data_IF_153801529426
#
_entry.id   IF_153801529426
#
_cell.length_a   1.000
_cell.length_b   1.000
_cell.length_c   1.000
_cell.angle_alpha   90.00
_cell.angle_beta   90.00
_cell.angle_gamma   90.00
#
_symmetry.space_group_name_H-M   'P 1'
#
loop_
_entity.id
_entity.type
_entity.pdbx_description
1 polymer ?
#
# COMPACT_ATOMS: atom_id res chain seq x y z
N UNK A 1 7.35 45.19 5.33
CA UNK A 1 8.89 45.80 5.90
C UNK A 1 8.99 46.36 7.05
N UNK A 2 7.78 47.04 6.80
CA UNK A 2 8.04 48.18 8.65
C UNK A 2 8.20 46.95 10.18
N UNK A 3 7.65 45.87 9.94
CA UNK A 3 7.29 45.36 11.42
C UNK A 3 8.76 44.40 11.96
N UNK A 4 9.21 44.07 10.82
CA UNK A 4 11.10 43.20 10.81
C UNK A 4 11.82 44.44 11.53
N UNK A 5 11.57 45.60 11.09
CA UNK A 5 12.77 46.29 11.74
C UNK A 5 12.79 47.19 12.93
N UNK A 6 11.36 47.27 13.32
CA UNK A 6 11.12 48.15 14.94
C UNK A 6 11.88 46.52 16.16
N UNK A 7 11.63 45.17 15.50
CA UNK A 7 11.52 44.33 16.71
C UNK A 7 13.19 44.06 16.88
N UNK A 8 14.29 44.56 15.90
CA UNK A 8 15.86 44.28 15.82
C UNK A 8 16.03 45.34 16.72
N UNK A 9 15.26 45.75 17.45
CA UNK A 9 16.02 47.73 18.41
C UNK A 9 16.46 46.64 20.04
N UNK A 10 15.84 45.16 20.66
CA UNK A 10 15.44 44.78 21.35
C UNK A 10 15.96 43.15 21.37
N UNK A 11 16.62 42.35 20.61
CA UNK A 11 16.95 41.49 20.05
C UNK A 11 18.59 41.22 20.44
N UNK A 12 19.24 40.51 21.24
CA UNK A 12 20.80 40.09 21.30
C UNK A 12 21.08 39.46 19.54
N UNK A 13 22.34 40.06 19.57
CA UNK A 13 23.10 39.72 18.35
C UNK A 13 23.04 38.67 18.04
N UNK A 14 22.52 37.39 19.05
CA UNK A 14 22.84 35.93 18.63
C UNK A 14 21.39 35.18 18.34
N UNK A 15 20.09 36.30 18.77
CA UNK A 15 18.48 35.90 18.27
C UNK A 15 18.94 36.17 16.64
N UNK A 16 19.57 37.34 16.46
CA UNK A 16 19.82 37.44 15.18
C UNK A 16 20.50 37.07 13.99
N UNK A 17 21.07 36.55 14.59
CA UNK A 17 22.33 34.94 13.89
C UNK A 17 20.77 33.78 13.79
N UNK A 18 20.23 33.54 14.65
CA UNK A 18 19.60 32.56 14.70
C UNK A 18 18.59 32.75 13.24
N UNK A 19 17.83 33.58 13.65
CA UNK A 19 17.10 34.44 12.72
C UNK A 19 17.52 34.37 11.07
N UNK A 20 18.58 35.06 11.06
CA UNK A 20 19.18 35.03 9.50
C UNK A 20 19.17 32.99 9.10
N UNK A 21 20.22 32.29 10.46
CA UNK A 21 20.27 30.80 10.15
C UNK A 21 19.01 29.72 9.76
N UNK A 22 18.28 30.50 10.44
CA UNK A 22 16.67 29.59 9.87
C UNK A 22 15.89 30.24 8.85
N UNK A 23 16.41 31.59 8.53
CA UNK A 23 15.86 32.36 6.94
C UNK A 23 16.68 31.90 6.09
N UNK A 24 17.77 31.54 6.04
CA UNK A 24 18.79 30.73 5.00
C UNK A 24 18.54 29.14 4.87
N UNK A 25 18.44 28.59 5.55
CA UNK A 25 17.59 27.12 6.35
C UNK A 25 16.51 27.14 5.07
N UNK A 26 15.79 27.74 5.65
CA UNK A 26 14.43 27.77 5.23
C UNK A 26 14.38 27.64 3.68
N UNK A 27 14.99 28.72 3.22
CA UNK A 27 15.27 29.21 1.55
C UNK A 27 15.88 27.99 0.76
N UNK A 28 16.69 27.61 1.39
CA UNK A 28 17.93 26.02 0.83
C UNK A 28 16.70 25.00 0.70
N UNK A 29 16.27 24.65 1.96
CA UNK A 29 14.81 23.60 1.82
C UNK A 29 13.64 24.17 0.56
N UNK A 30 13.11 24.73 0.95
CA UNK A 30 12.22 25.31 -0.36
C UNK A 30 12.55 25.19 -1.57
N UNK A 31 14.00 26.21 -1.89
CA UNK A 31 14.71 25.20 -3.35
C UNK A 31 14.90 24.01 -3.48
N UNK A 32 15.17 23.24 -2.74
CA UNK A 32 15.31 22.17 -3.10
C UNK A 32 14.03 21.22 -2.73
N UNK A 33 12.83 21.22 -2.49
CA UNK A 33 12.07 20.73 -2.58
C UNK A 33 11.19 21.09 -3.87
N UNK A 34 11.28 22.77 -4.32
CA UNK A 34 10.73 22.85 -5.95
C UNK A 34 11.60 22.22 -6.96
N UNK A 35 12.97 22.21 -6.43
CA UNK A 35 13.76 21.30 -7.71
C UNK A 35 13.02 19.98 -7.54
N UNK A 36 13.07 18.84 -6.59
CA UNK A 36 12.01 17.94 -6.84
C UNK A 36 11.09 17.93 -7.47
N UNK A 37 9.74 18.98 -7.64
CA UNK A 37 8.59 19.07 -7.60
C UNK A 37 9.12 19.55 -8.79
N UNK A 38 10.06 20.07 -9.59
CA UNK A 38 10.52 20.18 -11.23
C UNK A 38 10.48 19.46 -12.01
N UNK A 39 10.49 18.02 -11.17
CA UNK A 39 11.10 16.86 -12.19
C UNK A 39 9.71 15.65 -11.92
N UNK A 40 8.45 16.29 -12.40
CA UNK A 40 6.97 15.30 -12.56
C UNK A 40 7.33 14.63 -12.89
N UNK A 41 7.99 13.90 -14.04
CA UNK A 41 8.36 12.47 -14.32
C UNK A 41 8.71 11.82 -14.03
N UNK A 42 9.79 12.05 -12.82
CA UNK A 42 10.52 11.38 -12.19
C UNK A 42 9.93 10.98 -10.93
N UNK A 43 8.97 11.84 -9.85
CA UNK A 43 8.00 11.45 -9.00
C UNK A 43 7.08 10.63 -9.33
N UNK A 44 6.39 10.75 -10.42
CA UNK A 44 5.77 10.22 -11.31
C UNK A 44 6.07 8.34 -11.19
N UNK A 45 7.19 8.39 -11.58
CA UNK A 45 7.83 6.93 -12.25
C UNK A 45 7.98 6.05 -10.96
N UNK A 46 8.60 7.02 -9.77
CA UNK A 46 8.83 6.51 -8.65
C UNK A 46 7.21 6.37 -7.97
N UNK A 47 5.91 6.74 -7.89
CA UNK A 47 4.86 6.45 -7.54
C UNK A 47 4.16 5.15 -8.42
N UNK A 48 4.40 5.13 -9.51
CA UNK A 48 3.98 3.81 -9.86
C UNK A 48 4.78 2.52 -9.50
N UNK A 49 5.85 2.56 -9.52
CA UNK A 49 6.81 1.87 -9.70
C UNK A 49 6.32 1.05 -7.86
N UNK A 50 6.55 2.03 -7.27
CA UNK A 50 5.70 1.79 -5.56
C UNK A 50 4.49 1.28 -5.60
N UNK A 51 3.46 1.66 -6.91
CA UNK A 51 1.97 0.97 -6.45
C UNK A 51 2.23 -0.21 -7.63
N UNK A 52 3.14 -0.54 -8.39
CA UNK A 52 2.99 -1.82 -9.18
C UNK A 52 3.84 -2.88 -7.57
N UNK A 53 4.92 -2.28 -7.14
CA UNK A 53 5.57 -2.98 -5.94
C UNK A 53 4.30 -3.69 -5.28
N UNK A 54 3.19 -2.53 -4.86
CA UNK A 54 2.40 -2.89 -3.82
C UNK A 54 1.25 -4.22 -3.85
N UNK A 55 1.04 -4.37 -5.64
CA UNK A 55 -0.10 -4.84 -6.02
C UNK A 55 0.30 -6.24 -6.45
N UNK A 56 2.13 -6.24 -6.87
CA UNK A 56 2.82 -7.78 -6.54
C UNK A 56 2.29 -8.45 -5.42
N UNK A 57 2.85 -7.73 -4.27
CA UNK A 57 2.44 -8.81 -3.36
C UNK A 57 1.46 -8.26 -2.98
N UNK A 58 0.11 -7.75 -3.16
CA UNK A 58 -1.17 -8.58 -3.12
C UNK A 58 -1.32 -9.49 -3.29
N UNK A 59 -1.28 -9.80 -5.24
CA UNK A 59 -1.39 -11.02 -6.11
C UNK A 59 -0.59 -12.29 -5.40
N UNK A 60 0.22 -11.91 -5.06
CA UNK A 60 0.99 -13.22 -4.78
C UNK A 60 0.81 -13.57 -2.81
N UNK A 61 0.29 -12.51 -2.26
CA UNK A 61 -0.32 -13.10 -0.85
C UNK A 61 -1.77 -13.84 -1.52
N UNK A 62 -2.80 -12.74 -1.57
CA UNK A 62 -3.78 -13.09 -2.17
C UNK A 62 -4.16 -14.64 -3.05
N UNK A 63 -2.84 -15.22 -3.68
CA UNK A 63 -2.57 -16.68 -4.63
C UNK A 63 -2.05 -17.40 -3.82
N UNK A 64 -1.85 -17.18 -2.41
CA UNK A 64 -1.10 -17.87 -1.59
C UNK A 64 -2.32 -18.40 -0.24
N UNK A 65 -3.10 -17.20 -0.38
CA UNK A 65 -4.18 -17.02 0.85
C UNK A 65 -5.38 -18.13 0.08
N UNK A 66 -5.45 -18.11 -1.43
CA UNK A 66 -6.72 -18.90 -2.38
C UNK A 66 -5.91 -20.45 -2.15
N UNK A 67 -5.13 -21.00 -2.15
CA UNK A 67 -4.08 -22.14 -2.11
C UNK A 67 -4.97 -22.59 -0.79
N UNK A 68 -4.89 -21.50 0.11
CA UNK A 68 -4.95 -22.57 1.44
C UNK A 68 -6.76 -22.61 1.68
N UNK A 69 -7.50 -21.27 0.74
CA UNK A 69 -8.69 -21.81 1.16
C UNK A 69 -9.02 -22.74 0.28
N UNK A 70 -8.21 -23.40 -1.13
CA UNK A 70 -9.20 -24.34 -1.75
C UNK A 70 -8.52 -25.92 -1.34
N UNK A 71 -7.08 -25.78 -0.72
CA UNK A 71 -7.07 -26.92 0.20
C UNK A 71 -7.73 -27.07 1.23
N UNK A 72 -8.24 -26.46 2.01
CA UNK A 72 -9.31 -26.92 2.91
C UNK A 72 -10.80 -27.50 2.62
N UNK A 73 -11.14 -26.70 1.70
CA UNK A 73 -12.34 -26.72 0.41
C UNK A 73 -11.99 -28.13 0.06
N UNK A 74 -11.25 -28.98 -0.45
CA UNK A 74 -10.91 -30.22 -0.65
C UNK A 74 -10.80 -31.23 0.49
N UNK A 75 -9.95 -30.54 1.48
CA UNK A 75 -10.36 -31.54 3.12
C UNK A 75 -11.90 -31.44 3.30
N UNK A 76 -12.65 -30.28 2.98
CA UNK A 76 -13.67 -30.39 3.72
C UNK A 76 -14.79 -31.56 2.65
N UNK A 77 -14.33 -31.73 1.68
CA UNK A 77 -15.18 -32.15 0.49
C UNK A 77 -14.50 -33.89 0.85
N UNK A 78 -13.23 -34.04 1.11
CA UNK A 78 -12.95 -35.72 1.85
C UNK A 78 -13.69 -35.67 3.20
N UNK A 79 -13.95 -34.77 4.07
CA UNK A 79 -14.51 -35.37 5.22
C UNK A 79 -16.50 -35.59 5.12
N UNK A 80 -16.84 -34.79 3.94
CA UNK A 80 -18.16 -34.64 3.86
C UNK A 80 -18.32 -36.38 3.10
N UNK A 81 -17.52 -36.60 2.28
CA UNK A 81 -17.13 -38.38 1.39
C UNK A 81 -17.09 -39.05 2.34
N UNK A 82 -16.19 -39.39 3.84
CA UNK A 82 -15.36 -40.11 4.65
C UNK A 82 -17.07 -40.38 5.64
N UNK A 83 -17.53 -39.17 5.79
CA UNK A 83 -18.05 -39.01 7.24
C UNK A 83 -19.38 -39.37 6.72
N UNK A 84 -20.30 -38.18 5.74
CA UNK A 84 -21.29 -38.51 5.78
C UNK A 84 -21.87 -39.64 4.70
N UNK A 85 -20.92 -39.86 3.95
CA UNK A 85 -21.19 -40.51 2.89
C UNK A 85 -21.66 -40.34 1.23
N UNK A 86 -21.63 -39.07 1.29
CA UNK A 86 -22.15 -38.32 0.34
C UNK A 86 -21.17 -37.75 -0.83
N UNK A 87 -21.84 -39.18 -1.98
CA UNK A 87 -21.25 -39.31 -3.27
C UNK A 87 -21.80 -38.15 -3.96
N UNK A 88 -20.55 -37.21 -4.44
CA UNK A 88 -20.66 -36.00 -5.56
C UNK A 88 -20.65 -36.38 -6.50
N UNK A 89 -21.11 -36.44 -7.58
CA UNK A 89 -20.40 -36.53 -9.06
C UNK A 89 -19.47 -35.53 -9.54
N UNK A 90 -18.49 -36.51 -10.00
CA UNK A 90 -17.04 -35.90 -10.56
C UNK A 90 -17.09 -34.27 -11.35
N UNK A 91 -18.68 -33.31 -12.09
CA UNK A 91 -18.85 -32.52 -12.22
C UNK A 91 -18.65 -31.78 -11.76
N UNK A 92 -19.67 -32.13 -10.15
CA UNK A 92 -20.40 -31.21 -9.61
C UNK A 92 -18.95 -30.92 -8.46
N UNK A 93 -18.13 -31.71 -8.12
CA UNK A 93 -16.90 -31.54 -6.85
C UNK A 93 -15.61 -30.54 -8.08
N UNK A 94 -15.58 -30.77 -9.31
CA UNK A 94 -15.00 -29.80 -10.34
C UNK A 94 -15.46 -27.72 -10.29
N UNK A 95 -16.97 -28.38 -10.38
CA UNK A 95 -17.82 -27.00 -10.12
C UNK A 95 -17.73 -26.17 -9.01
N UNK A 96 -17.43 -27.19 -7.83
CA UNK A 96 -17.52 -26.51 -6.15
C UNK A 96 -16.06 -26.09 -6.64
N UNK A 97 -15.19 -26.80 -7.04
CA UNK A 97 -13.37 -26.38 -6.82
C UNK A 97 -13.38 -24.91 -7.30
N UNK A 98 -13.76 -25.21 -8.64
CA UNK A 98 -13.72 -24.11 -9.98
C UNK A 98 -14.36 -22.69 -9.76
N UNK A 99 -15.52 -22.42 -8.99
CA UNK A 99 -16.32 -21.46 -8.43
C UNK A 99 -15.59 -21.28 -7.05
N UNK A 100 -15.16 -22.22 -6.11
CA UNK A 100 -14.63 -21.67 -4.74
C UNK A 100 -13.27 -21.24 -5.10
N UNK A 101 -12.23 -21.33 -6.26
CA UNK A 101 -11.19 -20.68 -6.28
C UNK A 101 -11.23 -19.35 -7.03
N UNK A 102 -12.18 -19.19 -7.66
CA UNK A 102 -12.65 -17.93 -8.36
C UNK A 102 -13.25 -16.97 -7.34
N UNK A 103 -14.47 -17.36 -6.68
CA UNK A 103 -14.68 -16.68 -5.82
C UNK A 103 -14.06 -16.19 -4.80
N UNK A 104 -13.39 -17.44 -3.98
CA UNK A 104 -12.06 -17.06 -2.83
C UNK A 104 -11.32 -16.00 -3.54
N UNK A 105 -10.89 -16.32 -4.55
CA UNK A 105 -9.59 -15.37 -5.33
C UNK A 105 -10.35 -13.71 -5.81
N UNK A 106 -11.09 -13.64 -5.99
CA UNK A 106 -11.61 -12.28 -5.81
C UNK A 106 -11.51 -11.52 -4.26
N UNK A 107 -12.63 -12.30 -3.89
CA UNK A 107 -13.18 -12.31 -2.56
C UNK A 107 -11.39 -11.62 -1.52
N UNK A 108 -10.60 -12.67 -1.46
CA UNK A 108 -9.44 -12.11 -0.65
C UNK A 108 -9.02 -11.34 -1.44
N UNK A 109 -8.50 -10.54 -2.47
CA UNK A 109 -7.91 -9.95 -3.49
C UNK A 109 -8.73 -8.71 -2.57
N UNK A 110 -10.36 -8.67 -2.77
CA UNK A 110 -10.88 -7.26 -2.54
C UNK A 110 -10.36 -6.92 -0.67
N UNK A 111 -10.40 -7.87 -0.07
CA UNK A 111 -10.45 -7.59 1.07
C UNK A 111 -8.92 -7.36 1.49
N UNK A 112 -7.69 -7.85 1.01
CA UNK A 112 -6.18 -7.62 0.76
C UNK A 112 -6.25 -6.03 0.53
N UNK A 113 -6.71 -5.30 -0.68
CA UNK A 113 -6.73 -4.72 -1.39
C UNK A 113 -7.26 -3.46 -0.49
N UNK A 114 -8.08 -3.56 0.34
CA UNK A 114 -8.56 -2.81 1.51
C UNK A 114 -8.03 -2.46 2.63
N UNK A 115 -7.23 -3.49 3.07
CA UNK A 115 -6.21 -3.22 4.12
C UNK A 115 -4.72 -2.63 4.13
N UNK A 116 -3.98 -3.72 3.03
CA UNK A 116 -2.79 -3.33 2.52
C UNK A 116 -2.93 -1.60 1.47
#
# INVERSE_FOLDING_TARGET
>A
MGLFIVCSNSLSDYALGLVVGVTIGSYALSIYYFAALSHPKRLHRMYIAAYDERNKQILQVTAVATLILEFLLIFALIALYAFVSIQLPYVTVLSVLLYGLVVGFVFIRLILSKIV
#
